data_IF_798982556995
#
_entry.id   IF_798982556995
#
_cell.length_a   1.000
_cell.length_b   1.000
_cell.length_c   1.000
_cell.angle_alpha   90.00
_cell.angle_beta   90.00
_cell.angle_gamma   90.00
#
_symmetry.space_group_name_H-M   'P 1'
#
loop_
_entity.id
_entity.type
_entity.pdbx_description
1 polymer ?
#
# COMPACT_ATOMS: atom_id res chain seq x y z
N UNK A 1 -1.13 -27.84 15.53
CA UNK A 1 -0.21 -27.40 16.40
C UNK A 1 0.43 -25.85 15.25
N UNK A 2 0.24 -25.42 14.28
CA UNK A 2 1.07 -24.81 13.53
C UNK A 2 0.61 -23.03 13.48
N UNK A 3 -0.48 -23.23 13.78
CA UNK A 3 -1.34 -21.90 14.21
C UNK A 3 -0.43 -20.76 15.31
N UNK A 4 -0.14 -21.73 16.25
CA UNK A 4 0.52 -20.92 17.58
C UNK A 4 1.96 -20.43 17.51
N UNK A 5 2.04 -21.26 16.28
CA UNK A 5 3.81 -20.46 15.84
C UNK A 5 3.83 -19.57 14.56
N UNK A 6 2.63 -19.21 14.18
CA UNK A 6 2.18 -18.66 12.64
C UNK A 6 2.74 -16.98 13.54
N UNK A 7 3.12 -16.17 12.76
CA UNK A 7 3.06 -14.45 13.07
C UNK A 7 2.04 -14.16 13.55
N UNK A 8 0.67 -14.57 12.95
CA UNK A 8 -0.75 -14.26 13.52
C UNK A 8 -1.08 -14.45 14.92
N UNK A 9 -0.84 -15.70 15.37
CA UNK A 9 -0.26 -16.67 16.65
C UNK A 9 0.27 -15.83 17.43
N UNK A 10 1.12 -15.58 17.46
CA UNK A 10 2.25 -14.73 18.19
C UNK A 10 1.12 -13.37 18.47
N UNK A 11 1.21 -12.59 17.60
CA UNK A 11 -0.05 -11.56 18.07
C UNK A 11 -1.14 -11.23 18.63
N UNK A 12 -1.84 -12.84 18.74
CA UNK A 12 -3.33 -12.82 19.00
C UNK A 12 -2.57 -13.03 20.60
N UNK A 13 -1.42 -14.45 20.67
CA UNK A 13 -0.81 -14.36 22.28
C UNK A 13 -0.37 -13.02 23.05
N UNK A 14 0.28 -12.60 22.17
CA UNK A 14 0.76 -11.40 23.05
C UNK A 14 -0.62 -9.77 23.24
N UNK A 15 -1.57 -10.19 22.53
CA UNK A 15 -2.45 -9.45 22.86
C UNK A 15 -3.45 -9.58 23.58
N UNK A 16 -3.93 -10.70 24.35
CA UNK A 16 -4.39 -11.53 25.22
C UNK A 16 -3.71 -11.71 26.33
N UNK A 17 -1.98 -11.88 26.58
CA UNK A 17 -1.70 -12.08 27.47
C UNK A 17 -1.14 -11.32 28.85
N UNK A 18 -1.50 -9.77 28.63
CA UNK A 18 -1.68 -8.86 29.26
C UNK A 18 -2.87 -8.63 30.06
N UNK A 19 -4.06 -9.41 29.82
CA UNK A 19 -5.08 -9.55 30.58
C UNK A 19 -5.15 -10.80 31.17
N UNK A 20 -4.48 -11.65 30.75
CA UNK A 20 -4.75 -13.04 31.82
C UNK A 20 -3.60 -12.74 33.04
N UNK A 21 -2.57 -12.34 32.67
CA UNK A 21 -1.75 -11.89 33.28
C UNK A 21 -2.14 -11.04 34.84
N UNK A 22 -2.87 -10.23 34.63
CA UNK A 22 -3.93 -9.06 35.50
C UNK A 22 -4.63 -9.65 36.36
N UNK A 23 -5.22 -11.19 36.33
CA UNK A 23 -5.90 -11.53 36.77
C UNK A 23 -5.71 -12.61 38.05
N UNK A 24 -4.43 -13.24 37.67
CA UNK A 24 -3.75 -14.08 38.11
C UNK A 24 -3.04 -13.73 39.61
N UNK A 25 -2.45 -12.55 39.50
CA UNK A 25 -1.21 -11.71 40.33
C UNK A 25 -1.86 -10.14 40.93
N UNK A 26 -3.07 -10.29 42.10
CA UNK A 26 -3.16 -9.21 42.48
C UNK A 26 -2.61 -9.00 44.33
N UNK A 27 -1.79 -7.79 43.80
CA UNK A 27 -0.49 -7.46 44.84
C UNK A 27 0.12 -6.44 44.92
N UNK A 28 0.21 -5.43 45.50
CA UNK A 28 1.17 -4.18 45.51
C UNK A 28 2.85 -4.19 45.80
N UNK A 29 3.47 -4.08 44.86
CA UNK A 29 5.06 -3.49 44.04
C UNK A 29 5.23 -3.77 42.54
N UNK A 30 4.34 -4.85 42.89
CA UNK A 30 4.81 -5.21 41.12
C UNK A 30 3.62 -4.84 40.26
N UNK A 31 2.51 -4.20 40.29
CA UNK A 31 1.52 -3.12 39.99
C UNK A 31 2.03 -2.27 38.65
N UNK A 32 3.35 -1.31 38.76
CA UNK A 32 3.79 -0.72 38.43
C UNK A 32 4.37 -1.53 37.05
N UNK A 33 5.08 -2.27 37.05
CA UNK A 33 6.01 -3.33 36.13
C UNK A 33 4.29 -3.39 35.03
N UNK A 34 3.40 -4.13 35.25
CA UNK A 34 1.99 -4.81 35.20
C UNK A 34 1.19 -3.94 34.58
N UNK A 35 1.41 -2.44 34.91
CA UNK A 35 0.90 -1.12 34.39
C UNK A 35 1.31 -0.89 32.90
N UNK A 36 2.49 -0.82 32.82
CA UNK A 36 2.99 -1.16 31.27
C UNK A 36 2.89 -1.95 30.76
N UNK A 37 2.46 -3.00 30.97
CA UNK A 37 1.96 -4.39 30.20
C UNK A 37 0.47 -3.78 29.82
N UNK A 38 -0.31 -3.02 30.29
CA UNK A 38 -1.37 -2.15 29.47
C UNK A 38 -1.02 -1.40 28.33
N UNK A 39 -0.31 -0.71 28.05
CA UNK A 39 0.44 -0.25 27.17
C UNK A 39 0.60 -1.61 25.53
N UNK A 40 1.08 -2.74 26.04
CA UNK A 40 0.25 -3.91 25.02
C UNK A 40 -0.76 -4.02 24.60
N UNK A 41 -1.55 -3.47 25.29
CA UNK A 41 -2.94 -3.73 24.79
C UNK A 41 -3.26 -3.17 23.06
N UNK A 42 -2.28 -2.27 22.79
CA UNK A 42 -2.23 -1.51 21.41
C UNK A 42 -2.06 -2.71 20.59
N UNK A 43 -1.24 -3.68 20.91
CA UNK A 43 -1.26 -4.89 20.13
C UNK A 43 -2.48 -5.64 19.45
N UNK A 44 -3.64 -5.21 20.39
CA UNK A 44 -5.14 -5.58 19.82
C UNK A 44 -5.18 -5.26 18.76
N UNK A 45 -4.71 -3.82 18.17
CA UNK A 45 -4.91 -3.09 17.19
C UNK A 45 -4.59 -3.84 15.48
N UNK A 46 -3.65 -4.73 16.08
CA UNK A 46 -2.69 -5.80 15.21
C UNK A 46 -4.06 -6.76 14.92
N UNK A 47 -4.66 -7.11 15.80
CA UNK A 47 -6.13 -8.13 15.14
C UNK A 47 -6.77 -7.70 13.63
N UNK A 48 -6.94 -6.30 13.69
CA UNK A 48 -7.02 -5.80 12.26
C UNK A 48 -6.33 -6.31 11.28
N UNK A 49 -4.82 -6.18 11.47
CA UNK A 49 -4.24 -7.14 10.42
C UNK A 49 -4.84 -8.33 9.79
N UNK A 50 -5.17 -9.27 10.01
CA UNK A 50 -6.23 -10.40 9.79
C UNK A 50 -7.44 -9.62 8.93
N UNK A 51 -8.24 -8.90 8.93
CA UNK A 51 -9.17 -8.29 9.11
C UNK A 51 -8.87 -7.72 7.53
N UNK A 52 -7.56 -7.03 6.99
CA UNK A 52 -6.98 -6.29 6.04
C UNK A 52 -6.21 -7.35 5.26
N UNK A 53 -6.11 -8.68 5.94
CA UNK A 53 -5.50 -10.15 5.28
C UNK A 53 -6.04 -9.97 3.17
N UNK A 54 -7.45 -10.04 3.64
CA UNK A 54 -8.58 -9.82 2.34
C UNK A 54 -7.55 -9.09 1.24
N UNK A 55 -6.88 -7.58 1.85
CA UNK A 55 -6.61 -6.62 1.13
C UNK A 55 -5.47 -7.21 0.03
N UNK A 56 -5.19 -8.62 -0.50
CA UNK A 56 -4.03 -8.76 -1.13
C UNK A 56 -4.33 -7.72 -2.73
N UNK A 57 -4.83 -7.42 -3.06
CA UNK A 57 -5.18 -5.80 -4.27
C UNK A 57 -4.19 -4.62 -3.59
N UNK A 58 -4.72 -4.38 -2.05
CA UNK A 58 -3.64 -2.98 -1.70
C UNK A 58 -2.23 -3.78 -1.97
N UNK A 59 -2.12 -4.71 -1.38
CA UNK A 59 -0.56 -5.27 -0.82
C UNK A 59 0.20 -5.49 -2.34
N UNK A 60 -0.50 -6.31 -3.08
CA UNK A 60 0.01 -6.64 -4.32
C UNK A 60 0.59 -5.27 -5.48
N UNK A 61 -0.31 -4.25 -5.12
CA UNK A 61 -0.49 -3.06 -5.96
C UNK A 61 0.55 -2.07 -5.63
N UNK A 62 0.63 -2.02 -4.21
CA UNK A 62 1.89 -1.73 -3.09
C UNK A 62 3.35 -1.82 -4.25
N UNK A 63 3.88 -3.34 -3.98
CA UNK A 63 4.72 -3.81 -4.28
C UNK A 63 4.95 -3.99 -6.03
N UNK A 64 3.89 -3.86 -6.59
CA UNK A 64 3.96 -3.92 -8.19
C UNK A 64 4.39 -1.94 -8.40
N UNK A 65 3.47 -1.19 -7.50
CA UNK A 65 4.65 0.49 -7.71
C UNK A 65 5.76 0.45 -6.99
N UNK A 66 6.26 -0.18 -6.73
CA UNK A 66 7.27 -0.33 -5.51
C UNK A 66 8.72 0.70 -6.62
N UNK A 67 8.96 0.19 -7.60
CA UNK A 67 10.05 0.98 -8.80
C UNK A 67 9.59 2.16 -9.05
N UNK A 68 8.51 2.28 -9.46
CA UNK A 68 7.95 3.51 -9.80
C UNK A 68 7.96 4.87 -8.61
N UNK A 69 7.21 4.07 -7.67
CA UNK A 69 8.19 5.14 -6.02
C UNK A 69 9.12 5.54 -5.90
N UNK A 70 10.11 4.39 -5.85
CA UNK A 70 11.48 4.58 -5.60
C UNK A 70 11.54 5.53 -6.58
N UNK A 71 11.91 5.43 -8.22
CA UNK A 71 12.44 6.72 -8.64
C UNK A 71 11.88 7.98 -8.41
N UNK A 72 10.20 8.03 -7.98
CA UNK A 72 9.84 9.37 -7.60
C UNK A 72 10.52 9.69 -6.64
N UNK A 73 10.61 8.76 -5.32
CA UNK A 73 11.24 9.87 -4.37
C UNK A 73 12.83 10.22 -4.35
N UNK A 74 13.17 9.32 -5.04
CA UNK A 74 14.81 9.63 -5.38
C UNK A 74 14.49 11.31 -6.42
N UNK A 75 14.01 11.36 -7.08
CA UNK A 75 13.54 12.63 -7.83
C UNK A 75 13.05 14.02 -7.19
N UNK A 76 11.95 13.88 -6.01
CA UNK A 76 11.56 14.30 -4.98
C UNK A 76 12.71 14.65 -3.98
N UNK A 77 13.41 13.88 -3.45
CA UNK A 77 15.07 14.02 -2.76
C UNK A 77 15.93 15.14 -3.50
N UNK A 78 16.61 14.69 -4.43
CA UNK A 78 17.53 15.66 -5.21
C UNK A 78 16.90 16.93 -5.82
N UNK A 79 15.21 17.13 -5.75
CA UNK A 79 14.40 18.37 -5.93
C UNK A 79 15.20 19.25 -4.75
N UNK A 80 14.39 18.51 -3.42
CA UNK A 80 14.70 18.82 -2.30
C UNK A 80 16.01 19.81 -2.13
N UNK A 81 17.04 18.77 -2.32
CA UNK A 81 18.11 19.10 -1.79
C UNK A 81 18.53 20.49 -2.70
N UNK A 82 18.19 20.58 -4.36
CA UNK A 82 18.42 21.87 -5.09
C UNK A 82 18.11 22.72 -4.40
N UNK A 83 16.41 22.78 -4.03
CA UNK A 83 15.40 23.80 -3.73
C UNK A 83 16.24 24.13 -2.20
N UNK A 84 17.02 23.68 -1.33
CA UNK A 84 17.25 23.89 -0.23
C UNK A 84 18.98 24.46 -0.62
N UNK A 85 19.43 24.01 -1.54
CA UNK A 85 20.57 24.57 -1.79
C UNK A 85 20.63 26.21 -2.38
N UNK A 86 19.99 26.45 -3.01
CA UNK A 86 19.36 27.40 -3.58
C UNK A 86 18.77 28.48 -2.55
N UNK A 87 17.93 28.31 -1.41
CA UNK A 87 17.21 28.84 -0.71
C UNK A 87 18.44 29.47 0.32
N UNK A 88 19.46 28.65 0.72
CA UNK A 88 20.44 28.76 1.36
C UNK A 88 21.50 29.72 0.99
N UNK A 89 21.57 29.59 -0.01
CA UNK A 89 22.30 30.92 -1.49
C UNK A 89 21.96 31.90 -1.33
N UNK A 90 20.37 32.36 -1.63
CA UNK A 90 19.55 33.86 -1.79
C UNK A 90 19.85 33.96 -0.24
N UNK A 91 19.33 33.35 0.86
CA UNK A 91 18.85 33.59 1.84
C UNK A 91 19.55 34.08 3.36
N UNK A 92 20.96 32.97 3.33
CA UNK A 92 21.99 33.07 4.05
C UNK A 92 21.58 33.00 5.50
N UNK A 93 23.50 32.86 6.45
CA UNK A 93 22.77 33.04 7.66
C UNK A 93 21.76 33.68 8.72
N UNK A 94 22.13 34.66 7.90
CA UNK A 94 21.16 35.95 8.34
C UNK A 94 19.63 36.26 8.81
N UNK A 95 19.27 35.32 7.76
CA UNK A 95 18.26 34.88 7.43
C UNK A 95 17.63 33.55 8.20
N UNK A 96 18.56 32.87 8.89
CA UNK A 96 17.86 31.53 9.81
C UNK A 96 18.32 30.34 9.14
N UNK A 97 18.55 30.90 7.32
CA UNK A 97 19.01 29.38 6.70
C UNK A 97 20.74 29.06 6.86
N UNK A 98 21.40 29.00 8.34
CA UNK A 98 22.71 28.49 8.92
C UNK A 98 23.60 27.53 8.28
N UNK A 99 22.85 26.38 7.29
CA UNK A 99 23.50 25.63 6.91
C UNK A 99 22.50 24.68 5.99
N UNK A 100 23.19 24.34 4.63
CA UNK A 100 22.85 23.98 4.16
C UNK A 100 21.31 22.72 4.62
N UNK A 101 21.55 21.49 5.26
CA UNK A 101 20.94 20.78 6.01
C UNK A 101 19.75 21.20 6.56
N UNK A 102 19.63 22.44 6.89
CA UNK A 102 18.89 23.02 7.84
C UNK A 102 17.82 23.66 6.39
N UNK A 103 18.26 24.38 5.66
CA UNK A 103 17.48 24.92 4.60
C UNK A 103 17.06 23.53 3.33
N UNK A 104 17.20 21.81 3.52
CA UNK A 104 16.92 21.25 3.29
C UNK A 104 15.50 21.02 3.94
N UNK A 105 15.83 20.78 5.31
CA UNK A 105 14.56 20.65 6.34
C UNK A 105 13.69 21.74 5.49
N UNK A 106 13.65 22.91 5.55
CA UNK A 106 12.94 23.84 5.27
C UNK A 106 12.15 23.49 3.75
N UNK A 107 13.09 23.05 2.65
CA UNK A 107 12.62 22.71 2.04
C UNK A 107 11.75 21.07 1.70
N UNK A 108 11.99 20.06 2.71
CA UNK A 108 11.06 18.94 2.99
C UNK A 108 10.02 19.77 3.55
N UNK A 109 9.73 20.55 4.62
CA UNK A 109 8.52 20.81 5.41
C UNK A 109 7.65 21.51 4.37
N UNK A 110 7.86 22.83 3.58
CA UNK A 110 7.48 23.47 2.60
C UNK A 110 6.62 22.63 1.44
N UNK A 111 7.88 21.54 1.14
CA UNK A 111 7.28 20.42 -0.22
C UNK A 111 6.12 19.69 0.02
N UNK A 112 6.44 19.44 1.24
CA UNK A 112 5.02 18.01 2.23
C UNK A 112 4.17 19.31 2.39
N UNK A 113 3.38 20.19 2.27
CA UNK A 113 2.45 21.10 3.00
C UNK A 113 2.08 21.27 4.41
N UNK A 114 3.41 20.60 5.00
CA UNK A 114 3.82 20.93 6.74
C UNK A 114 4.04 22.08 7.13
N UNK A 115 4.47 22.94 6.54
CA UNK A 115 4.81 23.96 6.67
C UNK A 115 4.43 24.54 8.43
N UNK A 116 5.46 24.06 9.35
CA UNK A 116 5.31 24.65 10.89
C UNK A 116 5.91 26.19 10.84
N UNK A 117 6.15 26.85 10.26
CA UNK A 117 7.01 28.26 9.88
C UNK A 117 7.82 28.52 10.83
N UNK A 118 8.72 27.85 11.32
CA UNK A 118 9.83 27.73 12.38
C UNK A 118 11.05 28.46 11.38
N UNK A 119 11.08 28.13 9.98
CA UNK A 119 12.35 29.01 9.06
C UNK A 119 11.56 29.27 7.80
N UNK A 120 11.39 30.87 7.41
CA UNK A 120 10.98 30.78 6.57
C UNK A 120 11.45 32.40 5.75
N UNK A 121 11.78 32.17 4.13
CA UNK A 121 12.63 33.42 3.42
C UNK A 121 12.16 34.29 3.67
N UNK A 122 12.47 35.55 4.09
CA UNK A 122 12.80 36.98 4.26
C UNK A 122 13.08 38.01 3.10
N UNK A 123 13.46 37.31 1.92
CA UNK A 123 14.12 38.22 0.75
C UNK A 123 12.85 38.25 -0.13
N UNK A 124 12.90 39.28 -1.26
CA UNK A 124 12.39 39.24 -2.29
C UNK A 124 12.18 37.97 -3.14
N UNK A 125 13.39 37.31 -3.01
CA UNK A 125 14.07 36.37 -4.42
C UNK A 125 13.59 35.47 -3.64
N UNK A 126 13.90 35.05 -2.31
CA UNK A 126 13.60 33.78 -1.37
C UNK A 126 12.21 33.36 -0.85
N UNK A 127 10.66 34.05 -1.28
CA UNK A 127 9.61 34.77 -1.32
C UNK A 127 9.19 34.08 -2.74
N UNK A 128 10.00 34.19 -3.91
CA UNK A 128 9.43 33.91 -5.15
C UNK A 128 9.85 32.70 -5.00
N UNK A 129 10.50 32.20 -4.80
CA UNK A 129 11.40 30.90 -4.89
C UNK A 129 10.55 29.70 -3.58
N UNK A 130 10.02 30.56 -2.83
CA UNK A 130 9.11 29.66 -2.05
C UNK A 130 7.85 29.25 -2.62
N UNK A 131 7.16 30.52 -3.02
CA UNK A 131 5.81 30.33 -4.09
C UNK A 131 5.91 29.59 -4.77
N UNK A 132 6.98 29.38 -6.17
CA UNK A 132 7.05 28.09 -6.70
C UNK A 132 7.23 26.85 -5.99
N UNK A 133 7.98 26.91 -4.95
CA UNK A 133 8.28 25.30 -4.38
C UNK A 133 6.92 24.45 -3.41
N UNK A 134 5.80 26.01 -2.99
CA UNK A 134 4.53 25.65 -2.86
C UNK A 134 3.54 25.15 -3.82
N UNK A 135 3.63 25.53 -4.88
CA UNK A 135 2.87 25.00 -5.72
C UNK A 135 3.78 23.55 -6.41
N UNK A 136 4.76 23.76 -6.92
CA UNK A 136 5.34 22.25 -6.83
C UNK A 136 5.22 21.02 -5.83
N UNK A 137 4.76 21.38 -4.14
CA UNK A 137 4.26 20.70 -3.31
C UNK A 137 2.82 19.61 -3.90
N UNK A 138 2.37 20.63 -3.99
CA UNK A 138 0.40 20.58 -4.10
C UNK A 138 0.92 19.44 -5.65
N UNK A 139 1.90 19.42 -6.56
CA UNK A 139 1.82 18.54 -7.75
C UNK A 139 2.66 17.17 -7.55
N UNK A 140 3.24 17.21 -6.46
CA UNK A 140 4.32 16.14 -6.21
C UNK A 140 3.16 15.05 -5.40
N UNK A 141 2.13 15.67 -4.66
CA UNK A 141 1.94 14.65 -3.39
C UNK A 141 0.05 13.91 -4.80
N UNK A 142 -0.03 14.66 -6.00
CA UNK A 142 -0.79 13.85 -6.64
C UNK A 142 -0.30 12.65 -7.68
N UNK A 143 1.22 12.78 -7.81
CA UNK A 143 1.69 11.26 -8.42
C UNK A 143 1.60 10.37 -7.54
N UNK A 144 2.45 9.97 -6.57
CA UNK A 144 2.52 9.13 -6.05
C UNK A 144 1.04 8.44 -5.89
N UNK A 145 -0.12 8.80 -5.65
CA UNK A 145 -1.22 8.59 -5.36
C UNK A 145 -2.04 8.51 -6.82
N UNK A 146 -1.71 8.97 -7.62
CA UNK A 146 -2.12 8.43 -9.14
C UNK A 146 -1.19 7.19 -9.45
N UNK A 147 0.47 7.15 -9.25
CA UNK A 147 0.88 5.45 -9.50
C UNK A 147 0.09 4.46 -8.29
N UNK A 148 -0.24 4.72 -7.33
CA UNK A 148 -0.83 3.73 -6.33
C UNK A 148 -2.15 3.39 -7.40
N UNK A 149 -2.67 4.78 -7.24
CA UNK A 149 -4.57 4.13 -7.94
C UNK A 149 -4.35 3.21 -9.37
N UNK A 150 -3.85 3.21 -10.17
CA UNK A 150 -3.68 3.08 -11.23
C UNK A 150 -3.23 1.60 -11.33
N UNK A 151 -2.22 1.20 -10.57
CA UNK A 151 -1.83 -0.43 -10.13
C UNK A 151 -2.94 -0.75 -9.05
N UNK A 152 -3.68 0.06 -8.81
CA UNK A 152 -4.93 -0.76 -7.69
C UNK A 152 -6.13 -0.69 -8.38
N UNK A 153 -6.36 -0.33 -9.63
CA UNK A 153 -7.38 -0.49 -10.46
C UNK A 153 -6.74 -1.47 -11.52
N UNK A 154 -5.43 -1.80 -11.96
CA UNK A 154 -4.65 -2.98 -12.66
C UNK A 154 -4.87 -4.55 -11.60
N UNK A 155 -4.96 -4.35 -10.35
CA UNK A 155 -4.50 -5.36 -9.68
C UNK A 155 -6.01 -6.01 -9.49
N UNK A 156 -7.12 -4.73 -9.97
CA UNK A 156 -8.77 -5.04 -9.07
C UNK A 156 -8.76 -6.05 -10.74
N UNK A 157 -8.70 -5.11 -11.66
CA UNK A 157 -9.24 -5.88 -13.46
C UNK A 157 -7.99 -6.79 -13.84
N UNK A 158 -7.69 -7.89 -12.82
CA UNK A 158 -6.60 -8.82 -13.57
C UNK A 158 -7.74 -10.23 -13.67
N UNK A 159 -8.91 -10.11 -13.17
CA UNK A 159 -9.60 -10.72 -12.99
C UNK A 159 -11.42 -10.97 -14.37
N UNK A 160 -10.94 -10.48 -15.52
CA UNK A 160 -11.74 -10.22 -16.49
C UNK A 160 -11.27 -11.28 -17.37
N UNK A 161 -12.24 -12.78 -16.47
CA UNK A 161 -12.55 -14.01 -17.82
C UNK A 161 -13.42 -14.05 -18.72
N UNK A 162 -12.62 -14.48 -20.30
CA UNK A 162 -13.61 -14.46 -21.23
C UNK A 162 -14.79 -15.51 -20.87
N UNK A 163 -14.72 -16.39 -19.87
CA UNK A 163 -15.34 -17.71 -19.69
C UNK A 163 -17.07 -17.28 -20.19
N UNK A 164 -17.35 -17.80 -21.16
CA UNK A 164 -18.92 -17.74 -21.56
C UNK A 164 -19.58 -19.56 -20.94
N UNK A 165 -20.81 -19.42 -20.83
CA UNK A 165 -21.10 -20.32 -20.10
C UNK A 165 -21.71 -21.32 -21.69
N UNK A 166 -21.54 -22.53 -21.43
CA UNK A 166 -21.51 -23.21 -22.95
C UNK A 166 -22.69 -23.54 -23.23
N UNK A 167 -24.11 -23.62 -22.05
CA UNK A 167 -25.43 -23.73 -22.08
C UNK A 167 -26.13 -22.72 -22.36
N UNK A 168 -25.47 -21.37 -21.80
CA UNK A 168 -26.89 -20.60 -21.72
C UNK A 168 -26.09 -19.00 -22.38
N UNK A 169 -24.56 -19.36 -22.34
CA UNK A 169 -24.15 -18.19 -23.82
C UNK A 169 -24.22 -17.16 -22.61
N UNK A 170 -23.84 -16.54 -21.62
CA UNK A 170 -24.12 -15.83 -20.69
C UNK A 170 -22.45 -15.69 -19.78
N UNK A 171 -22.32 -13.94 -20.10
CA UNK A 171 -20.81 -13.97 -19.78
C UNK A 171 -20.81 -13.45 -18.31
N UNK A 172 -19.79 -13.08 -17.92
CA UNK A 172 -19.41 -12.50 -16.50
C UNK A 172 -19.06 -13.06 -15.32
N UNK A 173 -18.63 -14.44 -15.51
CA UNK A 173 -18.53 -15.23 -14.15
C UNK A 173 -17.44 -14.82 -13.43
N UNK A 174 -16.91 -15.12 -12.25
CA UNK A 174 -15.85 -15.19 -11.35
C UNK A 174 -14.63 -16.27 -12.65
N UNK A 175 -13.38 -15.95 -12.01
CA UNK A 175 -12.09 -16.14 -12.27
C UNK A 175 -12.09 -18.06 -12.11
N UNK A 176 -12.93 -17.94 -11.35
CA UNK A 176 -12.82 -18.83 -10.32
C UNK A 176 -14.26 -19.89 -10.24
N UNK A 177 -15.29 -19.45 -10.77
CA UNK A 177 -16.51 -19.56 -11.02
C UNK A 177 -16.65 -21.46 -11.44
N UNK A 178 -16.89 -22.15 -11.20
CA UNK A 178 -17.11 -23.76 -11.26
C UNK A 178 -18.20 -23.90 -12.50
N UNK A 179 -19.48 -22.98 -11.40
CA UNK A 179 -20.93 -23.05 -12.52
C UNK A 179 -21.72 -21.78 -12.85
N UNK A 180 -22.07 -22.14 -13.69
CA UNK A 180 -22.33 -20.80 -14.11
C UNK A 180 -23.73 -19.66 -13.37
N UNK A 181 -23.08 -18.87 -12.40
CA UNK A 181 -24.46 -18.17 -11.97
C UNK A 181 -26.05 -17.94 -12.12
N UNK A 182 -26.30 -18.50 -13.43
CA UNK A 182 -27.49 -17.58 -14.33
C UNK A 182 -28.85 -18.87 -14.75
N UNK A 183 -27.59 -20.12 -14.81
CA UNK A 183 -28.00 -21.52 -15.37
C UNK A 183 -27.59 -22.85 -14.15
N UNK A 184 -26.57 -22.36 -13.39
CA UNK A 184 -26.43 -23.63 -12.88
C UNK A 184 -25.50 -24.37 -13.78
N UNK A 185 -25.37 -24.71 -14.78
CA UNK A 185 -24.38 -25.67 -15.56
C UNK A 185 -22.86 -25.83 -15.15
N UNK A 186 -22.22 -26.81 -15.77
CA UNK A 186 -20.53 -26.35 -15.25
C UNK A 186 -20.16 -25.37 -16.17
N UNK A 187 -19.09 -24.50 -16.13
CA UNK A 187 -18.26 -24.24 -17.09
C UNK A 187 -17.00 -24.73 -17.19
N UNK A 188 -16.19 -25.75 -17.23
CA UNK A 188 -15.54 -26.62 -17.41
C UNK A 188 -16.28 -27.26 -19.07
N UNK A 189 -15.08 -26.99 -19.89
CA UNK A 189 -15.37 -27.62 -20.93
C UNK A 189 -15.23 -29.23 -20.88
N UNK A 190 -16.17 -30.30 -21.33
CA UNK A 190 -15.53 -31.28 -21.58
C UNK A 190 -14.48 -31.63 -22.88
N UNK A 191 -13.81 -32.09 -22.35
CA UNK A 191 -12.45 -32.73 -23.10
C UNK A 191 -13.19 -33.57 -23.51
N UNK A 192 -14.16 -34.00 -24.67
CA UNK A 192 -14.29 -34.87 -25.53
C UNK A 192 -12.62 -35.72 -25.78
N UNK A 193 -12.65 -36.93 -25.03
CA UNK A 193 -11.67 -38.19 -25.12
C UNK A 193 -12.63 -38.95 -25.65
N UNK A 194 -12.31 -38.70 -27.08
CA UNK A 194 -13.03 -39.75 -28.33
C UNK A 194 -11.22 -40.07 -28.93
N UNK A 195 -10.29 -41.27 -27.99
CA UNK A 195 -9.42 -41.80 -28.80
C UNK A 195 -10.07 -42.93 -28.94
N UNK A 196 -10.93 -43.14 -30.36
CA UNK A 196 -11.49 -44.77 -31.06
C UNK A 196 -11.49 -44.45 -32.54
N UNK A 197 -11.00 -45.02 -33.33
CA UNK A 197 -11.13 -45.46 -34.53
C UNK A 197 -11.95 -44.89 -35.67
N UNK A 198 -11.99 -43.97 -36.61
CA UNK A 198 -12.09 -44.24 -37.87
C UNK A 198 -10.98 -44.50 -38.90
N UNK A 199 -11.21 -45.92 -39.53
CA UNK A 199 -11.01 -46.49 -40.28
C UNK A 199 -11.53 -45.99 -41.90
N UNK A 200 -10.62 -46.24 -42.79
CA UNK A 200 -10.96 -46.66 -44.05
C UNK A 200 -12.99 -46.18 -44.75
N UNK A 201 -13.25 -45.08 -45.43
CA UNK A 201 -13.80 -45.83 -46.33
C UNK A 201 -13.77 -44.45 -47.53
N UNK A 202 -12.76 -44.91 -48.88
CA UNK A 202 -13.14 -44.54 -50.14
C UNK A 202 -14.25 -44.04 -50.74
N UNK A 203 -14.27 -42.90 -51.70
CA UNK A 203 -15.44 -42.14 -52.27
C UNK A 203 -16.27 -43.32 -53.18
N UNK A 204 -17.19 -42.67 -54.28
CA UNK A 204 -16.91 -41.53 -54.83
C UNK A 204 -17.91 -40.24 -55.32
N UNK A 205 -17.33 -39.47 -56.13
CA UNK A 205 -17.84 -38.52 -57.22
C UNK A 205 -18.12 -37.13 -56.60
#
# INVERSE_FOLDING_TARGET
WGYVRSFFGVIDLLAILPSYLSLVFPGTQYLVVFRVFRVLRIFRVLKLVPYVSESTVLWRALIASRRKVTVFLFAVLTMVILLGALIYLIEGEENGFTSIPRSIYWAIVTLTTVGYGDLSPKTNLGQTLAAFAMILGYAIIAVPTGIVTVEMTRAQNSKVTTQVCPNCSREGHDSDAEYCKFCGSSLEFPIEKDGGDIGDARGPA
#
